data_IF_058233971480
#
_entry.id   IF_058233971480
#
_cell.length_a   1.000
_cell.length_b   1.000
_cell.length_c   1.000
_cell.angle_alpha   90.00
_cell.angle_beta   90.00
_cell.angle_gamma   90.00
#
_symmetry.space_group_name_H-M   'P 1'
#
loop_
_entity.id
_entity.type
_entity.pdbx_description
1 polymer ?
#
# COMPACT_ATOMS: atom_id res chain seq x y z
N UNK A 1 18.09 -7.47 -5.35
CA UNK A 1 17.24 -8.43 -4.98
C UNK A 1 15.84 -7.19 -4.06
N UNK A 2 14.89 -7.27 -4.64
CA UNK A 2 13.87 -6.27 -4.07
C UNK A 2 13.29 -7.46 -3.01
N UNK A 3 13.40 -6.70 -1.77
CA UNK A 3 13.05 -6.99 -0.51
C UNK A 3 11.38 -6.91 -0.28
N UNK A 4 10.64 -7.34 -0.05
CA UNK A 4 8.99 -7.27 0.10
C UNK A 4 8.76 -6.97 1.55
N UNK A 5 8.76 -5.66 2.22
CA UNK A 5 8.77 -5.44 3.63
C UNK A 5 7.08 -6.10 4.41
N UNK A 6 6.00 -5.50 3.56
CA UNK A 6 4.94 -6.14 4.14
C UNK A 6 3.84 -6.05 3.01
N UNK A 7 2.85 -6.21 3.10
CA UNK A 7 1.63 -6.37 1.81
C UNK A 7 0.41 -5.96 3.16
N UNK A 8 -0.01 -4.48 2.57
CA UNK A 8 -1.40 -4.24 3.04
C UNK A 8 -2.54 -4.42 2.79
N UNK A 9 -3.65 -5.06 2.65
CA UNK A 9 -4.67 -4.91 2.26
C UNK A 9 -5.98 -4.14 2.88
N UNK A 10 -5.92 -2.87 1.89
CA UNK A 10 -7.98 -2.02 2.52
C UNK A 10 -8.28 -2.66 1.34
N UNK A 11 -9.08 -3.13 2.46
CA UNK A 11 -10.86 -3.54 1.84
C UNK A 11 -12.00 -2.24 2.13
N UNK A 12 -12.31 -1.83 1.23
CA UNK A 12 -13.67 -1.18 1.32
C UNK A 12 -14.84 -1.25 -0.05
N UNK A 13 -15.44 -2.17 1.82
CA UNK A 13 -16.97 -2.36 0.92
C UNK A 13 -17.22 -3.37 -0.06
N UNK A 14 -16.18 -3.02 -1.37
CA UNK A 14 -16.86 -3.70 -2.07
C UNK A 14 -15.22 -4.21 -3.39
N UNK A 15 -14.58 -3.55 -2.72
CA UNK A 15 -13.20 -3.81 -3.66
C UNK A 15 -12.27 -3.63 -2.94
N UNK A 16 -10.95 -4.52 -3.10
CA UNK A 16 -10.11 -4.89 -2.20
C UNK A 16 -8.67 -4.05 -3.10
N UNK A 17 -8.18 -3.78 -1.60
CA UNK A 17 -6.79 -2.37 -2.21
C UNK A 17 -5.84 -3.25 -1.33
N UNK A 18 -4.45 -4.22 -2.54
CA UNK A 18 -3.87 -4.16 -1.45
C UNK A 18 -2.81 -3.30 -1.75
N UNK A 19 -1.90 -3.06 -0.90
CA UNK A 19 -0.56 -2.07 -0.86
C UNK A 19 0.68 -3.12 -0.25
N UNK A 20 1.62 -3.35 -1.28
CA UNK A 20 3.12 -4.45 -1.71
C UNK A 20 3.87 -2.55 -1.29
N UNK A 21 4.87 -3.14 0.02
CA UNK A 21 6.06 -2.18 -0.03
C UNK A 21 7.45 -2.86 0.14
N UNK A 22 7.84 -2.49 -0.74
CA UNK A 22 9.52 -3.03 -1.25
C UNK A 22 10.24 -1.82 -0.44
N UNK A 23 11.74 -2.42 -0.13
CA UNK A 23 13.03 -1.80 0.77
C UNK A 23 13.86 -0.89 -0.19
N UNK A 24 12.84 -0.82 -1.73
CA UNK A 24 13.47 0.44 -2.58
C UNK A 24 12.32 1.69 -2.31
N UNK A 25 11.77 1.85 -1.65
CA UNK A 25 10.77 2.68 -1.42
C UNK A 25 9.53 2.94 -2.47
N UNK A 26 9.63 1.64 -3.39
CA UNK A 26 8.42 1.43 -4.08
C UNK A 26 7.26 1.03 -3.63
N UNK A 27 6.29 1.31 -3.57
CA UNK A 27 5.04 1.03 -3.28
C UNK A 27 4.11 0.21 -4.80
N UNK A 28 3.98 -1.33 -4.51
CA UNK A 28 2.46 -1.96 -5.78
C UNK A 28 1.69 -1.84 -4.94
N UNK A 29 0.28 -1.23 -5.65
CA UNK A 29 -0.88 -1.24 -5.37
C UNK A 29 -1.39 -2.23 -6.51
N UNK A 30 -2.40 -3.49 -5.82
CA UNK A 30 -3.40 -4.17 -6.33
C UNK A 30 -4.55 -3.36 -6.31
N UNK A 31 -5.64 -3.31 -7.12
CA UNK A 31 -6.89 -3.37 -6.81
C UNK A 31 -7.88 -3.82 -8.26
N UNK A 32 -8.88 -3.84 -7.59
CA UNK A 32 -9.88 -4.52 -8.17
C UNK A 32 -10.73 -3.35 -8.84
N UNK A 33 -10.95 -2.98 -9.53
CA UNK A 33 -12.24 -1.99 -10.37
C UNK A 33 -13.33 -2.30 -10.58
N UNK A 34 -13.51 -3.43 -10.91
CA UNK A 34 -15.03 -4.26 -11.36
C UNK A 34 -14.68 -5.61 -11.35
N UNK A 35 -16.36 -6.43 -11.12
CA UNK A 35 -16.20 -8.23 -11.64
C UNK A 35 -15.26 -8.76 -12.52
N UNK A 36 -15.13 -7.63 -13.88
CA UNK A 36 -14.49 -8.15 -14.78
C UNK A 36 -13.45 -7.94 -14.55
N UNK A 37 -12.84 -6.77 -14.07
CA UNK A 37 -11.44 -6.15 -14.24
C UNK A 37 -11.06 -6.46 -12.93
N UNK A 38 -10.09 -7.04 -12.50
CA UNK A 38 -9.80 -8.06 -10.98
C UNK A 38 -8.28 -7.65 -11.17
N UNK A 39 -7.50 -7.79 -10.16
CA UNK A 39 -5.69 -8.01 -10.21
C UNK A 39 -4.85 -6.37 -10.93
N UNK A 40 -5.72 -4.98 -11.03
CA UNK A 40 -5.04 -4.05 -11.56
C UNK A 40 -4.28 -3.75 -11.16
N UNK A 41 -2.35 -3.76 -11.31
CA UNK A 41 -1.20 -3.34 -10.47
C UNK A 41 -1.01 -2.22 -11.45
N UNK A 42 -0.50 -1.77 -10.19
CA UNK A 42 -0.14 -0.22 -10.19
C UNK A 42 1.12 0.22 -9.42
N UNK A 43 2.00 1.08 -9.63
CA UNK A 43 3.07 1.04 -9.08
C UNK A 43 2.95 2.61 -8.57
N UNK A 44 2.88 3.17 -7.33
CA UNK A 44 2.61 3.87 -6.94
C UNK A 44 3.87 4.76 -6.09
N UNK A 45 3.91 5.96 -5.84
CA UNK A 45 5.39 6.80 -5.28
C UNK A 45 4.28 7.11 -3.72
N UNK A 46 5.19 7.22 -3.05
CA UNK A 46 4.69 7.50 -1.54
C UNK A 46 3.75 9.07 -1.69
N UNK A 47 4.20 9.74 -2.47
CA UNK A 47 3.58 11.40 -2.95
C UNK A 47 2.69 11.27 -3.78
N UNK A 48 1.80 9.75 -4.66
CA UNK A 48 0.95 9.50 -5.41
C UNK A 48 -0.78 9.00 -4.16
N UNK A 49 0.60 8.75 -3.11
CA UNK A 49 -0.93 8.35 -2.10
C UNK A 49 -1.64 9.59 -1.46
N UNK A 50 -2.53 9.51 -1.10
CA UNK A 50 -3.55 10.57 -0.22
C UNK A 50 -3.09 10.39 1.27
N UNK A 51 -3.08 11.22 1.70
CA UNK A 51 -3.34 10.93 3.48
C UNK A 51 -3.86 10.48 4.02
N UNK A 52 -5.41 10.16 3.69
CA UNK A 52 -6.16 9.51 4.05
C UNK A 52 -5.78 7.79 3.37
N UNK A 53 -5.37 7.32 2.64
CA UNK A 53 -5.00 6.06 2.41
C UNK A 53 -3.75 6.04 3.28
N UNK A 54 -2.92 7.17 3.18
CA UNK A 54 -1.90 6.62 3.90
C UNK A 54 -1.63 6.26 5.73
N UNK A 55 -2.80 6.95 6.32
CA UNK A 55 -3.16 6.89 7.63
C UNK A 55 -3.90 5.59 7.54
N UNK A 56 -5.23 4.59 6.21
CA UNK A 56 -5.17 3.99 6.61
C UNK A 56 -4.05 2.38 6.67
N UNK A 57 -3.07 2.66 5.92
CA UNK A 57 -2.04 2.26 5.35
C UNK A 57 -1.36 1.52 6.42
N UNK A 58 -0.95 2.78 7.47
CA UNK A 58 -0.10 2.76 8.89
C UNK A 58 -0.96 2.46 10.10
N UNK A 59 -2.46 2.53 9.99
CA UNK A 59 -3.34 1.73 11.10
C UNK A 59 -3.41 0.73 10.46
N UNK A 60 -3.45 -0.07 9.70
CA UNK A 60 -3.38 -1.58 9.37
C UNK A 60 -2.01 -1.71 9.22
N UNK A 61 -1.29 -1.52 9.55
CA UNK A 61 0.19 -1.87 9.73
C UNK A 61 0.72 -2.79 11.27
N UNK A 62 1.06 -3.92 10.79
CA UNK A 62 1.88 -4.32 12.28
C UNK A 62 3.22 -3.21 12.97
N UNK A 63 3.10 -3.11 13.87
CA UNK A 63 3.66 -2.23 14.51
C UNK A 63 5.42 -2.33 14.18
N UNK A 64 5.86 -3.76 14.06
CA UNK A 64 7.10 -4.13 13.43
C UNK A 64 7.49 -3.29 12.35
N UNK A 65 6.76 -3.49 10.98
CA UNK A 65 6.68 -2.69 10.16
C UNK A 65 5.89 -1.54 9.83
N UNK A 66 5.69 -0.77 10.99
CA UNK A 66 4.99 0.90 10.88
C UNK A 66 6.18 1.87 10.66
N UNK A 67 7.15 1.42 11.28
CA UNK A 67 8.77 2.56 11.24
C UNK A 67 8.75 2.65 10.05
N UNK A 68 8.80 1.34 9.09
CA UNK A 68 9.93 1.00 8.23
C UNK A 68 8.68 2.18 6.68
N UNK A 69 7.75 1.28 6.98
CA UNK A 69 6.27 2.26 6.11
C UNK A 69 6.26 3.40 6.33
N UNK A 70 6.30 4.48 7.45
CA UNK A 70 6.49 5.48 7.84
C UNK A 70 7.11 6.29 7.26
N UNK A 71 8.44 5.79 6.91
CA UNK A 71 9.59 6.13 6.15
C UNK A 71 9.47 6.03 4.47
N UNK A 72 8.80 5.08 4.04
CA UNK A 72 8.89 5.00 2.92
C UNK A 72 7.40 5.70 2.29
N UNK A 73 6.69 6.17 3.20
CA UNK A 73 5.37 6.72 2.77
C UNK A 73 5.53 8.14 2.59
N UNK A 74 6.85 8.40 3.11
CA UNK A 74 7.04 10.17 3.58
C UNK A 74 6.19 10.09 4.77
N UNK A 75 5.70 10.26 5.51
CA UNK A 75 4.65 10.66 6.48
C UNK A 75 5.63 11.60 7.29
N UNK A 76 4.70 13.21 7.62
CA UNK A 76 5.62 13.69 8.45
C UNK A 76 5.01 13.33 9.93
#
# INVERSE_FOLDING_TARGET
MEKEICTISITSNWLGDAYTFYTDNKIKRVYDTSSLNSNITEWLDATQISKHNKDKLIKNCPEEFKEQVMHILDYP
#
